data_IF_730141265494
#
_entry.id   IF_730141265494
#
_cell.length_a   1.000
_cell.length_b   1.000
_cell.length_c   1.000
_cell.angle_alpha   90.00
_cell.angle_beta   90.00
_cell.angle_gamma   90.00
#
_symmetry.space_group_name_H-M   'P 1'
#
loop_
_entity.id
_entity.type
_entity.pdbx_description
1 polymer ?
#
# COMPACT_ATOMS: atom_id res chain seq x y z
N UNK A 1 -30.14 42.26 15.91
CA UNK A 1 -29.92 42.08 14.14
C UNK A 1 -28.53 42.19 13.68
N UNK A 2 -28.41 41.10 13.11
CA UNK A 2 -26.77 40.92 12.64
C UNK A 2 -26.74 39.42 11.93
N UNK A 3 -26.98 40.04 10.56
CA UNK A 3 -27.10 38.88 9.30
C UNK A 3 -25.58 38.62 9.11
N UNK A 4 -25.56 36.88 9.25
CA UNK A 4 -24.43 36.59 8.77
C UNK A 4 -25.09 35.99 7.64
N UNK A 5 -24.64 36.35 6.55
CA UNK A 5 -25.05 36.27 4.88
C UNK A 5 -24.54 34.56 4.80
N UNK A 6 -25.42 34.10 4.61
CA UNK A 6 -25.01 32.69 3.94
C UNK A 6 -25.43 32.98 2.38
N UNK A 7 -23.93 33.15 1.50
CA UNK A 7 -24.12 32.90 0.22
C UNK A 7 -23.66 31.94 -0.39
N UNK A 8 -24.82 30.98 -1.09
CA UNK A 8 -24.61 29.86 -1.58
C UNK A 8 -24.50 29.86 -3.13
N UNK A 9 -23.76 29.09 -3.63
CA UNK A 9 -23.70 28.41 -5.21
C UNK A 9 -22.64 29.23 -6.38
N UNK A 10 -21.69 28.84 -6.05
CA UNK A 10 -20.79 28.55 -6.95
C UNK A 10 -19.91 26.88 -6.99
N UNK A 11 -20.30 25.80 -7.68
CA UNK A 11 -19.89 24.93 -7.95
C UNK A 11 -18.37 24.80 -8.45
N UNK A 12 -17.45 25.68 -7.76
CA UNK A 12 -16.20 25.69 -7.79
C UNK A 12 -15.35 24.22 -7.83
N UNK A 13 -14.87 24.02 -9.24
CA UNK A 13 -14.77 22.78 -8.75
C UNK A 13 -12.99 22.99 -7.98
N UNK A 14 -13.03 22.65 -7.08
CA UNK A 14 -12.23 22.35 -5.79
C UNK A 14 -10.96 21.74 -6.13
N UNK A 15 -9.90 22.58 -7.05
CA UNK A 15 -8.74 21.74 -7.70
C UNK A 15 -7.54 21.77 -6.50
N UNK A 16 -7.64 20.43 -5.68
CA UNK A 16 -7.07 20.12 -4.37
C UNK A 16 -5.81 19.59 -5.03
N UNK A 17 -5.11 20.44 -5.25
CA UNK A 17 -3.13 19.70 -5.63
C UNK A 17 -3.15 19.33 -6.77
N UNK A 18 -3.79 19.35 -7.76
CA UNK A 18 -3.51 18.40 -9.28
C UNK A 18 -3.33 16.93 -9.39
N UNK A 19 -3.70 16.47 -8.30
CA UNK A 19 -2.87 14.79 -7.91
C UNK A 19 -4.10 13.52 -7.18
N UNK A 20 -4.96 14.35 -7.45
CA UNK A 20 -6.37 13.78 -7.23
C UNK A 20 -6.45 12.30 -7.67
N UNK A 21 -6.47 12.99 -8.85
CA UNK A 21 -6.97 11.69 -9.83
C UNK A 21 -5.99 10.97 -10.32
N UNK A 22 -4.83 11.22 -10.21
CA UNK A 22 -3.20 9.98 -10.20
C UNK A 22 -3.60 9.51 -9.04
N UNK A 23 -4.04 9.60 -7.91
CA UNK A 23 -4.07 9.02 -6.69
C UNK A 23 -5.10 8.09 -6.60
N UNK A 24 -6.29 8.38 -7.06
CA UNK A 24 -7.65 7.83 -7.54
C UNK A 24 -7.19 6.47 -8.28
N UNK A 25 -6.13 6.89 -9.35
CA UNK A 25 -5.75 5.93 -10.49
C UNK A 25 -4.80 4.51 -9.42
N UNK A 26 -4.17 5.46 -8.73
CA UNK A 26 -3.07 3.98 -7.52
C UNK A 26 -3.93 3.55 -6.71
N UNK A 27 -4.93 4.01 -6.21
CA UNK A 27 -5.64 3.59 -5.31
C UNK A 27 -6.61 1.97 -5.69
N UNK A 28 -6.97 2.16 -7.31
CA UNK A 28 -7.64 1.45 -8.36
C UNK A 28 -6.99 0.26 -8.46
N UNK A 29 -5.54 0.48 -8.08
CA UNK A 29 -4.54 -1.02 -8.60
C UNK A 29 -3.79 -1.18 -6.96
N UNK A 30 -3.61 -0.50 -6.65
CA UNK A 30 -3.54 -0.85 -5.14
C UNK A 30 -4.32 -1.00 -3.82
N UNK A 31 -5.58 -0.71 -4.18
CA UNK A 31 -6.82 -1.16 -3.50
C UNK A 31 -7.05 -0.10 -2.24
N UNK A 32 -5.68 -0.18 -1.40
CA UNK A 32 -5.11 0.39 -0.25
C UNK A 32 -3.98 1.65 -0.09
N UNK A 33 -3.69 2.15 0.56
CA UNK A 33 -2.46 3.11 0.64
C UNK A 33 -2.03 4.04 1.61
N UNK A 34 -0.82 4.03 2.51
CA UNK A 34 -0.80 4.82 3.64
C UNK A 34 -0.24 6.11 2.66
N UNK A 35 -0.50 6.87 3.63
CA UNK A 35 -0.25 8.65 3.50
C UNK A 35 1.43 8.44 2.44
N UNK A 36 2.24 7.90 3.28
CA UNK A 36 3.75 7.81 3.13
C UNK A 36 3.93 7.04 1.60
N UNK A 37 3.47 6.01 1.46
CA UNK A 37 3.56 5.15 0.28
C UNK A 37 2.86 6.12 -0.77
N UNK A 38 1.67 6.65 -0.57
CA UNK A 38 1.11 7.60 -1.69
C UNK A 38 2.23 8.86 -2.41
N UNK A 39 3.09 9.23 -0.83
CA UNK A 39 3.98 10.00 -1.58
C UNK A 39 5.09 9.73 -1.95
N UNK A 40 5.62 8.29 -1.88
CA UNK A 40 6.56 7.79 -2.40
C UNK A 40 6.18 7.65 -3.88
N UNK A 41 4.91 7.39 -4.21
CA UNK A 41 4.44 6.60 -5.79
C UNK A 41 4.40 7.66 -5.99
N UNK A 42 4.22 8.67 -5.91
CA UNK A 42 3.32 10.27 -6.61
C UNK A 42 4.83 11.15 -6.89
N UNK A 43 5.71 10.74 -5.78
CA UNK A 43 6.75 11.48 -5.94
C UNK A 43 6.72 12.86 -5.58
N UNK A 44 6.00 13.14 -4.43
CA UNK A 44 6.17 14.39 -3.79
C UNK A 44 6.05 14.12 -1.90
N UNK A 45 5.80 15.76 -1.53
CA UNK A 45 6.10 15.37 0.34
C UNK A 45 4.46 14.68 0.77
N UNK A 46 4.91 14.17 1.77
CA UNK A 46 3.77 13.53 2.56
C UNK A 46 2.65 14.22 2.62
N UNK A 47 2.54 15.64 3.14
CA UNK A 47 1.96 17.13 3.02
C UNK A 47 1.06 17.02 1.54
N UNK A 48 1.60 17.19 0.54
CA UNK A 48 0.64 16.91 -0.92
C UNK A 48 -0.21 15.74 -0.81
N UNK A 49 0.43 14.42 -0.18
CA UNK A 49 -0.19 13.56 -0.64
C UNK A 49 -1.50 13.46 0.25
N UNK A 50 -1.27 14.29 1.68
CA UNK A 50 -2.35 14.04 2.52
C UNK A 50 -3.42 14.63 2.25
N UNK A 51 -3.04 16.39 1.59
CA UNK A 51 -4.33 16.71 1.09
C UNK A 51 -4.85 16.38 0.31
N UNK A 52 -4.46 15.97 -0.99
CA UNK A 52 -4.85 15.37 -1.98
C UNK A 52 -5.80 14.16 -1.73
N UNK A 53 -5.86 13.36 -0.25
CA UNK A 53 -6.20 12.34 -0.17
C UNK A 53 -7.76 12.89 1.38
N UNK A 54 -7.32 14.04 1.45
CA UNK A 54 -8.56 14.80 2.74
C UNK A 54 -9.50 15.67 1.45
N UNK A 55 -9.35 15.95 0.17
CA UNK A 55 -10.15 16.23 -0.99
C UNK A 55 -10.80 15.59 -1.67
N UNK A 56 -10.20 14.30 -1.65
CA UNK A 56 -11.47 13.21 -1.88
C UNK A 56 -12.20 12.41 -1.07
N UNK A 57 -11.50 12.40 0.45
CA UNK A 57 -12.52 12.68 1.51
C UNK A 57 -13.41 13.42 1.76
N UNK A 58 -13.23 14.71 1.01
CA UNK A 58 -14.14 15.71 1.43
C UNK A 58 -15.26 15.29 0.40
N UNK A 59 -14.91 14.83 -0.96
CA UNK A 59 -15.58 14.53 -2.27
C UNK A 59 -16.23 13.17 -1.79
N UNK A 60 -16.14 12.43 -0.93
CA UNK A 60 -16.45 11.04 -0.74
C UNK A 60 -16.11 9.64 -1.19
N UNK A 61 -15.04 10.07 -2.60
CA UNK A 61 -14.10 9.19 -3.35
C UNK A 61 -13.12 8.13 -2.44
N UNK A 62 -12.81 8.52 -1.27
CA UNK A 62 -11.89 7.64 -0.48
C UNK A 62 -12.40 7.66 0.75
N UNK A 63 -12.53 6.35 1.88
CA UNK A 63 -12.55 6.23 2.92
C UNK A 63 -11.13 6.19 3.68
N UNK A 64 -11.28 6.18 5.22
CA UNK A 64 -10.26 5.63 5.88
C UNK A 64 -9.94 5.05 6.99
N UNK A 65 -9.09 4.20 7.77
CA UNK A 65 -9.29 3.82 8.88
C UNK A 65 -7.58 3.91 9.37
N UNK A 66 -7.99 4.39 10.56
CA UNK A 66 -6.78 4.40 11.58
C UNK A 66 -6.04 3.13 11.87
N UNK A 67 -5.18 2.55 12.13
CA UNK A 67 -4.44 1.58 12.49
C UNK A 67 -3.44 2.25 13.24
N UNK A 68 -3.55 1.49 14.66
CA UNK A 68 -2.11 1.41 15.44
C UNK A 68 -1.28 0.36 15.24
N UNK A 69 -0.33 0.58 15.04
CA UNK A 69 0.84 -0.96 14.95
C UNK A 69 1.91 -0.96 15.62
N UNK A 70 2.44 -1.70 15.59
CA UNK A 70 3.39 -1.76 16.39
C UNK A 70 4.40 -2.86 15.62
N UNK A 71 5.61 -1.99 14.97
CA UNK A 71 6.33 -2.61 14.08
C UNK A 71 8.03 -2.51 14.77
N UNK A 72 8.42 -3.87 15.25
CA UNK A 72 9.60 -3.79 16.26
C UNK A 72 9.74 -2.75 17.46
N UNK A 73 10.57 -2.13 17.02
CA UNK A 73 10.48 -0.80 18.11
C UNK A 73 9.76 0.48 17.47
N UNK A 74 9.23 0.57 16.17
CA UNK A 74 8.19 1.59 15.62
C UNK A 74 6.76 1.38 16.60
N UNK A 75 6.21 1.93 17.35
CA UNK A 75 4.83 2.55 17.83
C UNK A 75 4.48 3.32 17.32
N UNK A 76 3.53 3.63 16.16
CA UNK A 76 2.50 4.46 15.53
C UNK A 76 1.55 4.20 15.53
N UNK A 77 0.51 5.01 14.94
CA UNK A 77 -0.58 5.28 14.19
C UNK A 77 -0.49 5.76 12.67
N UNK A 78 -1.04 5.29 11.33
CA UNK A 78 -1.13 5.40 10.37
C UNK A 78 -2.82 5.39 10.08
N UNK A 79 -3.10 6.46 8.90
CA UNK A 79 -4.16 6.05 8.22
C UNK A 79 -3.91 5.33 6.94
N UNK A 80 -5.20 3.96 6.66
CA UNK A 80 -4.84 3.50 5.55
C UNK A 80 -6.22 4.01 4.95
N UNK A 81 -6.04 4.49 3.60
CA UNK A 81 -6.88 5.30 2.78
C UNK A 81 -7.35 4.24 1.78
N UNK A 82 -8.63 3.88 1.53
CA UNK A 82 -8.88 3.38 0.59
C UNK A 82 -10.29 4.04 -0.21
N UNK A 83 -10.48 3.78 -1.78
CA UNK A 83 -11.91 3.92 -2.15
C UNK A 83 -13.26 3.39 -1.64
N UNK A 84 -13.88 4.65 -1.91
CA UNK A 84 -15.04 4.50 -0.76
C UNK A 84 -16.02 3.43 -1.34
N UNK A 85 -16.09 3.13 -2.81
CA UNK A 85 -16.64 1.78 -3.11
C UNK A 85 -16.28 0.50 -2.67
N UNK A 86 -14.92 0.36 -2.35
CA UNK A 86 -13.92 -0.42 -1.84
C UNK A 86 -14.28 -1.10 -0.43
N UNK A 87 -14.33 -2.82 -0.38
CA UNK A 87 -14.95 -3.24 1.09
C UNK A 87 -13.86 -2.79 2.17
N UNK A 88 -14.02 -2.06 3.83
CA UNK A 88 -13.06 -1.61 4.40
C UNK A 88 -12.30 -3.45 4.59
N UNK A 89 -11.15 -3.33 4.98
CA UNK A 89 -10.37 -4.00 6.08
C UNK A 89 -11.23 -4.87 6.80
N UNK A 90 -11.59 -6.10 7.20
CA UNK A 90 -12.31 -6.81 8.15
C UNK A 90 -11.95 -6.36 9.44
N UNK A 91 -10.62 -6.33 9.73
CA UNK A 91 -9.75 -6.25 11.05
C UNK A 91 -8.42 -5.95 10.81
N UNK A 92 -7.36 -5.80 11.60
CA UNK A 92 -6.40 -5.01 12.05
C UNK A 92 -5.18 -5.58 11.10
N UNK A 93 -5.00 -6.97 11.09
CA UNK A 93 -3.94 -7.84 10.46
C UNK A 93 -4.75 -7.55 8.86
N UNK A 94 -5.80 -7.33 8.25
CA UNK A 94 -5.87 -7.07 6.93
C UNK A 94 -5.36 -5.81 6.69
N UNK A 95 -5.60 -4.76 7.63
CA UNK A 95 -5.44 -3.32 7.00
C UNK A 95 -3.78 -3.38 6.92
N UNK A 96 -2.90 -3.86 8.14
CA UNK A 96 -1.48 -4.09 8.02
C UNK A 96 -1.01 -4.83 6.87
N UNK A 97 -1.92 -5.75 6.35
CA UNK A 97 -1.25 -6.35 5.36
C UNK A 97 -1.83 -5.69 4.25
N UNK A 98 -2.89 -4.74 3.97
CA UNK A 98 -2.72 -3.49 2.65
C UNK A 98 -1.74 -2.66 2.71
N UNK A 99 -1.64 -2.12 4.05
CA UNK A 99 -0.76 -1.33 4.06
C UNK A 99 0.85 -1.58 3.33
N UNK A 100 1.13 -3.06 3.93
CA UNK A 100 2.50 -3.28 3.70
C UNK A 100 2.78 -3.34 1.95
N UNK A 101 1.76 -4.46 1.23
CA UNK A 101 1.55 -4.35 -0.22
C UNK A 101 1.30 -2.82 -0.23
N UNK A 102 0.82 -2.32 -0.12
CA UNK A 102 0.77 -0.82 -0.80
C UNK A 102 1.77 0.14 -0.64
N UNK A 103 2.65 -0.20 0.29
CA UNK A 103 4.12 0.43 0.17
C UNK A 103 4.76 -0.61 -0.35
N UNK A 104 5.02 -1.53 -0.95
CA UNK A 104 5.60 -2.39 -1.72
C UNK A 104 5.22 -1.78 -3.37
N UNK A 105 4.15 -2.19 -3.81
CA UNK A 105 3.37 -1.19 -4.70
C UNK A 105 3.94 -0.06 -4.98
N UNK A 106 3.93 1.14 -4.05
CA UNK A 106 4.59 2.49 -4.41
C UNK A 106 6.31 2.44 -4.33
N UNK A 107 7.13 1.32 -4.64
CA UNK A 107 8.03 1.10 -4.35
C UNK A 107 8.78 0.66 -6.06
N UNK A 108 7.57 -0.63 -6.16
CA UNK A 108 7.53 -0.89 -7.39
C UNK A 108 6.95 -0.33 -8.74
N UNK A 109 5.62 0.36 -8.41
CA UNK A 109 5.29 1.28 -9.77
C UNK A 109 6.58 1.59 -10.26
N UNK A 110 7.35 2.64 -9.83
CA UNK A 110 8.59 3.75 -10.17
C UNK A 110 9.77 2.80 -10.24
N UNK A 111 10.00 1.76 -10.23
CA UNK A 111 11.17 1.34 -10.32
C UNK A 111 11.03 -0.13 -11.36
N UNK A 112 9.71 -0.75 -11.58
CA UNK A 112 9.81 -2.05 -12.34
C UNK A 112 8.95 -2.20 -13.63
N UNK A 113 10.02 -2.33 -14.57
CA UNK A 113 9.20 -2.36 -16.23
C UNK A 113 8.46 -3.12 -16.52
N UNK A 114 6.86 -2.35 -17.27
CA UNK A 114 5.91 -3.52 -17.59
C UNK A 114 5.51 -3.69 -16.49
N UNK A 115 5.33 -3.07 -15.57
CA UNK A 115 5.03 -3.24 -13.77
C UNK A 115 2.96 -3.28 -14.81
N UNK A 116 2.31 -4.14 -13.64
CA UNK A 116 0.89 -4.37 -13.32
C UNK A 116 1.15 -5.09 -12.20
N UNK A 117 -0.21 -4.26 -11.13
CA UNK A 117 -0.49 -4.80 -10.26
C UNK A 117 -2.38 -5.10 -10.02
N UNK A 118 -2.62 -6.20 -9.47
CA UNK A 118 -3.61 -6.43 -9.00
C UNK A 118 -3.79 -7.00 -7.18
N UNK A 119 -4.38 -6.82 -6.34
CA UNK A 119 -4.75 -7.17 -5.04
C UNK A 119 -5.29 -7.76 -5.19
N UNK A 120 -5.81 -9.37 -4.37
CA UNK A 120 -6.58 -10.21 -4.24
C UNK A 120 -7.07 -10.37 -2.70
N UNK A 121 -8.23 -10.52 -2.72
CA UNK A 121 -9.02 -11.10 -1.22
C UNK A 121 -9.52 -12.06 -1.81
N UNK A 122 -8.93 -13.13 -1.12
CA UNK A 122 -9.80 -14.50 -1.07
C UNK A 122 -9.89 -14.67 0.39
N UNK A 123 -10.99 -15.19 0.60
CA UNK A 123 -11.57 -15.33 1.74
C UNK A 123 -11.31 -16.63 2.57
N UNK A 124 -10.60 -17.69 2.02
CA UNK A 124 -9.45 -18.32 2.75
C UNK A 124 -8.12 -18.43 3.04
N UNK A 125 -7.64 -17.62 2.08
CA UNK A 125 -5.77 -17.27 1.73
C UNK A 125 -5.61 -15.89 2.65
N UNK A 126 -6.39 -15.12 2.86
CA UNK A 126 -5.95 -13.83 2.76
C UNK A 126 -6.16 -12.71 2.03
N UNK A 127 -5.00 -11.43 2.23
CA UNK A 127 -5.33 -10.82 0.96
C UNK A 127 -3.83 -10.97 0.50
N UNK A 128 -4.10 -11.09 -0.93
CA UNK A 128 -2.23 -10.49 -1.29
C UNK A 128 -2.24 -10.12 -2.56
N UNK A 129 -0.99 -9.93 -3.31
CA UNK A 129 -1.26 -9.13 -4.65
C UNK A 129 -0.32 -10.17 -5.41
N UNK A 130 -0.96 -9.83 -6.89
CA UNK A 130 -0.23 -10.00 -8.12
C UNK A 130 0.62 -8.85 -8.88
N UNK A 131 1.88 -9.51 -8.95
CA UNK A 131 2.53 -7.86 -9.85
C UNK A 131 3.16 -9.15 -11.12
N UNK A 132 2.92 -8.30 -11.84
CA UNK A 132 3.43 -8.84 -13.66
C UNK A 132 4.37 -7.68 -14.31
N UNK A 133 5.37 -7.80 -14.87
CA UNK A 133 6.78 -6.87 -14.74
C UNK A 133 7.65 -7.68 -15.84
N UNK A 134 8.15 -7.16 -16.15
CA UNK A 134 9.31 -7.59 -17.29
C UNK A 134 10.60 -7.17 -17.25
N UNK A 135 11.41 -8.98 -17.72
CA UNK A 135 12.89 -9.07 -17.45
C UNK A 135 13.15 -9.93 -18.48
N UNK A 136 14.71 -8.81 -19.13
CA UNK A 136 15.17 -9.30 -20.37
C UNK A 136 14.47 -9.50 -21.17
N UNK A 137 12.79 -8.59 -21.68
CA UNK A 137 11.54 -9.27 -22.36
C UNK A 137 10.95 -10.17 -22.32
N UNK A 138 10.79 -10.76 -21.24
CA UNK A 138 9.82 -11.76 -20.96
C UNK A 138 9.02 -11.44 -19.90
N UNK A 139 7.76 -11.19 -19.83
CA UNK A 139 6.81 -11.23 -18.58
C UNK A 139 7.13 -12.41 -17.57
N UNK A 140 7.01 -11.62 -16.61
CA UNK A 140 7.45 -12.59 -15.65
C UNK A 140 6.05 -12.28 -14.56
N UNK A 141 5.92 -13.20 -13.66
CA UNK A 141 4.67 -12.65 -12.89
C UNK A 141 5.18 -13.43 -11.01
N UNK A 142 4.68 -12.34 -10.47
CA UNK A 142 4.78 -12.36 -8.41
C UNK A 142 3.59 -12.71 -7.79
N UNK A 143 3.57 -13.52 -7.17
CA UNK A 143 2.53 -13.71 -6.07
C UNK A 143 3.25 -12.96 -4.85
N UNK A 144 2.62 -12.15 -4.46
CA UNK A 144 3.45 -11.59 -3.07
C UNK A 144 2.47 -11.49 -2.12
N UNK A 145 2.85 -12.56 -0.64
CA UNK A 145 1.85 -12.19 0.23
C UNK A 145 2.44 -11.38 1.59
N UNK A 146 1.62 -10.58 2.56
CA UNK A 146 2.22 -10.10 3.44
C UNK A 146 2.17 -10.45 4.48
N UNK A 147 2.30 -11.63 5.06
CA UNK A 147 1.84 -12.64 6.12
C UNK A 147 2.17 -11.68 7.61
N UNK A 148 1.11 -11.53 8.39
CA UNK A 148 1.21 -10.95 10.04
C UNK A 148 1.80 -12.12 10.85
N UNK A 149 1.98 -11.34 12.17
CA UNK A 149 2.58 -12.38 13.00
C UNK A 149 1.18 -13.47 13.86
N UNK A 150 1.47 -14.63 13.82
CA UNK A 150 0.71 -15.46 14.73
C UNK A 150 -0.29 -15.93 12.98
N UNK A 151 0.27 -15.75 11.34
CA UNK A 151 -0.89 -16.05 10.10
C UNK A 151 0.58 -16.96 9.78
N UNK A 152 -0.39 -17.72 8.68
CA UNK A 152 0.59 -19.11 8.04
C UNK A 152 0.97 -18.21 6.66
N UNK A 153 1.85 -17.95 6.10
CA UNK A 153 2.23 -17.68 4.76
C UNK A 153 1.47 -17.90 3.53
N UNK A 154 1.08 -17.74 2.98
CA UNK A 154 0.43 -18.52 0.99
C UNK A 154 1.72 -19.54 0.75
N UNK A 155 1.39 -20.81 0.76
CA UNK A 155 2.79 -21.54 0.48
C UNK A 155 3.07 -21.39 -1.14
N UNK A 156 1.92 -20.82 -2.08
CA UNK A 156 2.03 -20.18 -3.35
C UNK A 156 2.49 -18.86 -3.84
N UNK A 157 2.91 -17.98 -2.86
CA UNK A 157 3.69 -16.81 -3.08
C UNK A 157 5.34 -16.93 -3.49
N UNK A 158 5.60 -16.01 -4.13
CA UNK A 158 7.35 -16.16 -4.78
C UNK A 158 7.76 -15.27 -3.61
N UNK A 159 6.98 -13.61 -3.19
CA UNK A 159 7.96 -13.06 -2.30
C UNK A 159 7.09 -12.66 -1.11
N UNK A 160 7.23 -12.67 0.17
CA UNK A 160 6.71 -12.67 1.57
C UNK A 160 7.42 -11.34 1.83
N UNK A 161 6.96 -10.59 2.49
CA UNK A 161 6.69 -9.43 3.43
C UNK A 161 6.42 -9.97 4.45
N UNK A 162 7.07 -9.42 5.18
CA UNK A 162 7.31 -10.17 6.64
C UNK A 162 7.35 -8.82 7.86
N UNK A 163 6.98 -9.03 9.29
CA UNK A 163 7.26 -7.05 9.82
C UNK A 163 8.54 -6.77 9.80
N UNK A 164 9.28 -7.48 10.23
CA UNK A 164 11.15 -7.94 10.52
C UNK A 164 11.84 -8.58 9.48
N UNK A 165 12.99 -8.53 9.52
CA UNK A 165 13.86 -8.79 8.23
C UNK A 165 14.36 -10.36 9.51
N UNK A 166 14.23 -10.31 10.81
CA UNK A 166 14.15 -11.89 11.50
C UNK A 166 13.21 -12.69 11.09
N UNK A 167 11.89 -12.33 11.15
CA UNK A 167 10.92 -13.02 10.73
C UNK A 167 10.97 -13.41 9.35
N UNK A 168 11.60 -12.56 8.70
CA UNK A 168 11.63 -13.16 7.12
C UNK A 168 12.54 -14.02 6.70
N UNK A 169 13.83 -13.70 7.79
CA UNK A 169 14.86 -15.37 7.38
C UNK A 169 14.43 -16.45 8.01
N UNK A 170 13.75 -16.44 9.24
CA UNK A 170 13.29 -17.52 9.87
C UNK A 170 11.81 -18.49 9.00
N UNK A 171 10.99 -17.34 8.80
CA UNK A 171 9.89 -18.16 8.33
C UNK A 171 9.74 -18.25 6.99
N UNK A 172 10.25 -17.57 5.90
CA UNK A 172 9.92 -17.72 4.82
C UNK A 172 10.67 -19.06 4.12
N UNK A 173 9.75 -19.67 3.05
CA UNK A 173 10.00 -21.25 2.89
C UNK A 173 11.71 -20.68 2.01
N UNK A 174 12.53 -21.95 1.79
CA UNK A 174 13.38 -21.80 1.10
C UNK A 174 13.32 -22.07 -0.51
N UNK A 175 14.36 -21.25 -0.87
CA UNK A 175 14.10 -21.29 -2.38
C UNK A 175 13.41 -19.97 -2.99
N UNK A 176 12.14 -19.27 -1.23
CA UNK A 176 11.86 -17.85 -1.72
C UNK A 176 11.90 -16.81 -1.53
N UNK A 177 11.83 -15.60 -2.11
CA UNK A 177 11.97 -14.43 -2.32
C UNK A 177 11.40 -13.69 -0.73
N UNK A 178 11.99 -12.88 0.05
CA UNK A 178 11.08 -11.99 1.19
C UNK A 178 11.84 -11.20 1.23
N UNK A 179 10.79 -9.58 1.65
CA UNK A 179 11.37 -8.74 2.09
C UNK A 179 11.13 -8.57 4.02
N UNK A 180 11.10 -7.01 4.50
CA UNK A 180 10.42 -6.90 5.71
C UNK A 180 10.16 -5.09 5.53
N UNK A 181 8.92 -5.28 6.42
CA UNK A 181 7.89 -3.80 6.82
C UNK A 181 9.49 -2.54 7.14
N UNK A 182 10.14 -3.17 7.94
CA UNK A 182 11.43 -2.23 8.03
C UNK A 182 12.13 -1.35 7.28
N UNK A 183 12.29 -2.44 5.67
CA UNK A 183 13.42 -2.04 5.09
C UNK A 183 12.94 -1.92 3.64
N UNK A 184 10.97 -1.94 3.88
CA UNK A 184 10.41 -1.12 2.65
C UNK A 184 10.36 0.87 3.42
N UNK A 185 10.40 0.62 4.66
CA UNK A 185 10.40 2.03 5.02
C UNK A 185 11.56 3.03 4.88
N UNK A 186 12.99 2.36 5.03
CA UNK A 186 14.29 2.44 4.46
C UNK A 186 13.92 3.11 3.32
N UNK A 187 15.10 4.09 2.98
CA UNK A 187 14.94 4.87 1.36
C UNK A 187 15.88 4.10 0.97
N UNK A 188 15.44 4.12 -0.92
CA UNK A 188 16.21 2.88 -1.79
C UNK A 188 15.53 2.39 -2.55
N UNK A 189 16.31 1.78 -3.94
CA UNK A 189 15.27 0.74 -4.46
C UNK A 189 15.30 -0.71 -3.63
N UNK A 190 13.85 -1.21 -4.82
CA UNK A 190 13.01 -1.98 -3.94
C UNK A 190 13.93 -3.44 -4.34
N UNK A 191 14.77 -3.70 -5.02
CA UNK A 191 15.71 -4.58 -5.57
C UNK A 191 16.32 -5.05 -4.58
N UNK A 192 17.34 -4.22 -3.91
CA UNK A 192 18.31 -3.86 -2.86
C UNK A 192 17.46 -4.73 -1.48
N UNK A 193 16.25 -4.58 -1.41
CA UNK A 193 15.45 -4.55 -0.04
C UNK A 193 14.83 -6.66 -0.43
N UNK A 194 14.85 -6.97 -1.21
CA UNK A 194 14.27 -8.05 -1.69
C UNK A 194 15.20 -9.68 -1.71
N UNK A 195 15.66 -10.55 -0.40
CA UNK A 195 16.53 -10.92 -0.46
C UNK A 195 15.92 -12.54 -0.46
N UNK A 196 16.30 -13.68 -0.66
CA UNK A 196 15.84 -15.18 -0.99
C UNK A 196 16.71 -15.78 0.10
N UNK A 197 16.20 -16.51 0.40
CA UNK A 197 16.17 -18.16 1.58
C UNK A 197 17.03 -19.11 1.03
N UNK A 198 18.43 -18.86 1.40
CA UNK A 198 19.23 -20.37 0.97
C UNK A 198 18.43 -21.53 1.82
N UNK A 199 18.71 -22.58 1.35
CA UNK A 199 18.40 -23.79 1.62
C UNK A 199 19.19 -24.10 3.26
#
# INVERSE_FOLDING_TARGET
MGASQYKGGDSESIDYTGRAYELMEMLAEAMALTTGAAATVLDCSRQTAGTAFNSLWWAGMVRWVNIFAEMGEYKGQFRLWYPADVRPPKEAQEACRLAALGLFYALAKNEVPGFKWRVLRNGKSGVTAEMQFTISGNSTRWIIDAPRRDEKPVPGADVYIFPTTEEGKTLTPAGKAYTADELLFTPGELRRKIFQKSS
#
